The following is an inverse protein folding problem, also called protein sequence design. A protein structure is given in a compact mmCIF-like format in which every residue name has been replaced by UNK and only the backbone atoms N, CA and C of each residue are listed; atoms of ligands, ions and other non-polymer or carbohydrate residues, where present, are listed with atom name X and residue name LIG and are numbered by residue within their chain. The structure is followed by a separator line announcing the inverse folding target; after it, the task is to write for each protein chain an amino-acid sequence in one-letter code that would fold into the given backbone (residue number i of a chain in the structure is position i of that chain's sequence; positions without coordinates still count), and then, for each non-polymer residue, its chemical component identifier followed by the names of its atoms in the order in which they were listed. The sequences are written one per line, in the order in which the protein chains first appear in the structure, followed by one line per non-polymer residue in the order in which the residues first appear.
data_IF_295540949912
#
_entry.id   IF_295540949912
#
_cell.length_a   1.000
_cell.length_b   1.000
_cell.length_c   1.000
_cell.angle_alpha   90.00
_cell.angle_beta   90.00
_cell.angle_gamma   90.00
#
_symmetry.space_group_name_H-M   'P 1'
#
loop_
_entity.id
_entity.type
_entity.pdbx_description
1 polymer ?
#
# COMPACT_ATOMS: atom_id res chain seq x y z
N UNK A 1 -49.29 40.41 -2.51
CA UNK A 1 -49.65 39.14 -3.15
C UNK A 1 -48.23 39.05 -4.20
N UNK A 2 -47.19 38.42 -3.86
CA UNK A 2 -46.35 37.24 -3.70
C UNK A 2 -46.47 36.62 -5.22
N UNK A 3 -45.05 36.83 -5.51
CA UNK A 3 -44.15 35.70 -6.39
C UNK A 3 -43.03 35.60 -6.25
N UNK A 4 -42.70 34.84 -5.70
CA UNK A 4 -41.09 34.29 -4.73
C UNK A 4 -40.61 34.14 -6.43
N UNK A 5 -38.88 34.16 -6.39
CA UNK A 5 -37.90 34.42 -6.95
C UNK A 5 -37.84 32.70 -6.95
N UNK A 6 -37.74 31.80 -8.20
CA UNK A 6 -37.33 30.37 -7.98
C UNK A 6 -35.97 30.23 -8.23
N UNK A 7 -35.23 30.14 -6.93
CA UNK A 7 -33.66 30.15 -6.96
C UNK A 7 -33.51 28.40 -7.31
N UNK A 8 -33.19 28.19 -8.52
CA UNK A 8 -32.46 27.18 -9.07
C UNK A 8 -31.63 25.84 -7.76
N UNK A 9 -31.78 24.91 -7.92
CA UNK A 9 -31.15 23.74 -6.89
C UNK A 9 -29.89 24.00 -7.27
N UNK A 10 -29.24 24.17 -6.69
CA UNK A 10 -27.75 24.89 -6.29
C UNK A 10 -27.35 23.37 -6.68
N UNK A 11 -26.36 22.60 -7.41
CA UNK A 11 -25.68 21.29 -8.02
C UNK A 11 -24.80 21.47 -6.66
N UNK A 12 -25.06 20.25 -5.55
CA UNK A 12 -24.31 19.74 -4.64
C UNK A 12 -24.27 18.42 -4.69
N UNK A 13 -23.83 18.03 -6.24
CA UNK A 13 -23.30 16.61 -6.39
C UNK A 13 -22.25 17.21 -6.52
N UNK A 14 -20.76 15.67 -6.05
CA UNK A 14 -19.52 15.64 -7.02
C UNK A 14 -18.47 16.20 -6.34
N UNK A 15 -18.47 16.71 -4.87
CA UNK A 15 -17.22 16.30 -4.31
C UNK A 15 -16.97 15.10 -2.95
N UNK A 16 -18.02 14.48 -3.15
CA UNK A 16 -18.00 13.25 -2.06
C UNK A 16 -17.46 12.34 -3.08
N UNK A 17 -18.20 11.95 -4.15
CA UNK A 17 -17.84 11.11 -5.20
C UNK A 17 -16.95 11.01 -5.42
N UNK A 18 -16.28 12.17 -6.59
CA UNK A 18 -14.78 12.34 -6.66
C UNK A 18 -13.77 12.07 -6.05
N UNK A 19 -13.78 12.53 -4.32
CA UNK A 19 -12.93 12.40 -3.43
C UNK A 19 -12.80 10.70 -3.36
N UNK A 20 -13.89 9.84 -3.54
CA UNK A 20 -14.48 8.59 -3.25
C UNK A 20 -13.34 7.27 -4.51
N UNK A 21 -13.82 7.97 -5.82
CA UNK A 21 -12.89 7.55 -6.55
C UNK A 21 -11.54 7.26 -6.97
N UNK A 22 -11.09 8.89 -6.32
CA UNK A 22 -9.61 9.37 -6.14
C UNK A 22 -9.18 8.20 -5.18
N UNK A 23 -9.83 8.04 -3.88
CA UNK A 23 -9.30 7.42 -3.13
C UNK A 23 -9.33 5.45 -3.54
N UNK A 24 -9.81 5.19 -4.62
CA UNK A 24 -9.49 4.15 -5.05
C UNK A 24 -8.95 3.85 -6.09
N UNK A 25 -8.66 5.27 -6.85
CA UNK A 25 -7.22 4.65 -7.52
C UNK A 25 -5.62 4.53 -6.76
N UNK A 26 -5.85 5.82 -5.51
CA UNK A 26 -4.58 5.49 -4.77
C UNK A 26 -4.68 3.86 -3.78
N UNK A 27 -5.83 3.83 -3.92
CA UNK A 27 -5.61 2.20 -3.01
C UNK A 27 -5.78 0.87 -4.42
N UNK A 28 -5.90 0.88 -5.34
CA UNK A 28 -5.74 -0.17 -6.62
C UNK A 28 -4.32 0.00 -6.88
N UNK A 29 -3.53 1.31 -7.07
CA UNK A 29 -2.09 2.03 -7.19
C UNK A 29 -0.95 0.71 -5.79
N UNK A 30 -1.68 1.31 -4.84
CA UNK A 30 -1.04 0.93 -3.41
C UNK A 30 -1.18 -0.84 -3.57
N UNK A 31 -2.04 -1.50 -3.86
CA UNK A 31 -2.52 -2.90 -4.21
C UNK A 31 -1.32 -3.54 -5.62
N UNK A 32 -1.70 -2.62 -6.69
CA UNK A 32 -0.77 -3.27 -7.34
C UNK A 32 0.48 -3.09 -7.20
N UNK A 33 1.18 -1.82 -6.87
CA UNK A 33 2.31 -2.18 -6.52
C UNK A 33 2.92 -2.60 -5.62
N UNK A 34 2.26 -3.67 -4.66
CA UNK A 34 2.23 -4.55 -3.56
C UNK A 34 2.87 -5.86 -4.56
N UNK A 35 1.39 -6.42 -5.22
CA UNK A 35 1.99 -7.50 -6.28
C UNK A 35 2.96 -7.47 -7.09
N UNK A 36 3.14 -5.80 -8.05
CA UNK A 36 4.50 -5.92 -8.76
C UNK A 36 5.61 -5.95 -7.74
N UNK A 37 5.52 -5.25 -6.70
CA UNK A 37 7.27 -5.87 -5.85
C UNK A 37 7.33 -7.54 -5.63
N UNK A 38 6.31 -8.28 -5.15
CA UNK A 38 6.23 -9.55 -5.49
C UNK A 38 6.84 -10.38 -6.62
N UNK A 39 6.42 -9.95 -7.21
CA UNK A 39 6.45 -10.40 -9.14
C UNK A 39 7.75 -9.79 -9.35
N UNK A 40 8.37 -9.12 -9.36
CA UNK A 40 9.76 -8.63 -9.28
C UNK A 40 10.66 -9.23 -8.87
N UNK A 41 10.09 -9.32 -7.96
CA UNK A 41 11.84 -9.53 -6.90
C UNK A 41 11.59 -11.55 -7.37
N UNK A 42 10.24 -12.06 -7.41
CA UNK A 42 10.53 -13.58 -8.34
C UNK A 42 11.46 -13.51 -9.33
N UNK A 43 11.15 -12.87 -10.61
CA UNK A 43 12.06 -12.94 -11.23
C UNK A 43 13.37 -12.51 -11.74
N UNK A 44 13.63 -11.12 -10.89
CA UNK A 44 14.35 -10.63 -10.84
C UNK A 44 15.91 -11.09 -9.70
N UNK A 45 15.27 -12.16 -8.82
CA UNK A 45 16.08 -12.68 -7.88
C UNK A 45 17.30 -13.28 -8.71
N UNK A 46 16.66 -14.16 -9.78
CA UNK A 46 18.30 -15.07 -10.08
C UNK A 46 19.09 -13.83 -10.55
N UNK A 47 19.05 -12.86 -11.49
CA UNK A 47 20.17 -12.26 -11.72
C UNK A 47 20.38 -11.37 -10.85
N UNK A 48 19.88 -10.87 -9.46
CA UNK A 48 20.45 -10.39 -8.58
C UNK A 48 21.23 -10.85 -7.90
N UNK A 49 21.08 -12.21 -7.82
CA UNK A 49 21.69 -13.32 -6.77
C UNK A 49 22.98 -13.46 -7.51
N UNK A 50 23.14 -13.23 -9.10
CA UNK A 50 24.33 -13.34 -9.48
C UNK A 50 25.16 -12.13 -9.75
N UNK A 51 24.55 -10.83 -9.23
CA UNK A 51 25.14 -9.44 -9.42
C UNK A 51 25.92 -9.18 -8.31
N UNK A 52 24.74 -9.92 -7.34
CA UNK A 52 25.06 -9.33 -6.11
C UNK A 52 26.06 -10.46 -4.86
N UNK A 53 26.75 -11.67 -5.67
CA UNK A 53 27.11 -12.51 -5.33
C UNK A 53 26.36 -13.19 -4.20
N UNK A 54 24.88 -13.48 -4.72
CA UNK A 54 24.33 -14.05 -3.03
C UNK A 54 24.22 -16.00 -3.44
N UNK A 55 24.23 -16.42 -2.20
CA UNK A 55 24.33 -17.99 -1.72
C UNK A 55 22.91 -18.15 -2.19
N UNK A 56 22.74 -19.44 -2.55
CA UNK A 56 21.67 -20.08 -2.55
C UNK A 56 20.71 -20.17 -1.47
N UNK A 57 21.65 -20.29 -0.02
CA UNK A 57 20.36 -19.74 0.92
C UNK A 57 20.20 -19.14 1.29
N UNK A 58 20.77 -17.92 1.10
CA UNK A 58 21.06 -16.25 0.95
C UNK A 58 19.35 -15.81 0.16
N UNK A 59 18.88 -16.20 -1.03
CA UNK A 59 17.99 -16.18 -2.04
C UNK A 59 16.69 -16.49 -1.36
N UNK A 60 16.84 -17.01 -0.44
CA UNK A 60 15.36 -17.57 0.42
C UNK A 60 14.89 -16.27 1.51
N UNK A 61 16.10 -15.85 1.86
CA UNK A 61 16.20 -14.58 2.73
C UNK A 61 15.26 -13.55 2.07
N UNK A 62 15.16 -12.92 0.69
CA UNK A 62 14.79 -12.16 0.14
C UNK A 62 13.39 -12.25 0.42
N UNK A 63 12.81 -12.99 0.16
CA UNK A 63 11.29 -13.21 0.75
C UNK A 63 10.38 -13.72 2.04
N UNK A 64 11.81 -14.74 2.77
CA UNK A 64 11.27 -14.66 4.03
C UNK A 64 11.50 -13.09 4.88
N UNK A 65 12.37 -12.36 5.09
CA UNK A 65 12.51 -10.79 5.64
C UNK A 65 11.51 -10.32 4.94
N UNK A 66 10.94 -10.26 4.08
CA UNK A 66 9.74 -9.07 4.01
C UNK A 66 8.59 -9.93 3.98
N UNK A 67 8.04 -11.78 4.55
CA UNK A 67 6.91 -11.84 5.03
C UNK A 67 7.40 -12.04 6.59
N UNK A 68 7.92 -12.03 6.98
CA UNK A 68 8.34 -12.46 8.38
C UNK A 68 7.85 -10.36 8.94
N UNK A 69 8.81 -9.77 8.49
CA UNK A 69 8.81 -8.52 8.79
C UNK A 69 6.71 -8.04 8.58
N UNK A 70 6.51 -8.32 7.43
CA UNK A 70 5.10 -8.09 7.38
C UNK A 70 3.87 -9.35 8.20
N UNK A 71 4.08 -10.36 7.96
CA UNK A 71 3.55 -11.32 9.36
C UNK A 71 3.23 -10.93 10.86
N UNK A 72 4.52 -10.63 10.89
CA UNK A 72 4.74 -10.02 12.62
C UNK A 72 4.00 -8.94 12.74
N UNK A 73 4.40 -8.40 11.89
CA UNK A 73 4.00 -6.61 12.29
C UNK A 73 2.32 -6.45 12.20
N UNK A 74 1.35 -7.37 11.19
CA UNK A 74 0.59 -6.85 10.36
C UNK A 74 -0.43 -6.99 11.35
N UNK A 75 -0.43 -7.28 12.07
CA UNK A 75 -1.26 -7.24 13.62
C UNK A 75 -1.48 -5.76 14.32
N UNK A 76 -0.13 -5.19 14.61
CA UNK A 76 0.69 -4.27 15.35
C UNK A 76 0.24 -2.92 14.47
N UNK A 77 0.23 -3.21 13.05
CA UNK A 77 0.77 -1.75 12.02
C UNK A 77 -0.96 -1.41 11.68
N UNK A 78 -1.78 -3.15 11.82
CA UNK A 78 -3.59 -2.63 12.17
C UNK A 78 -3.99 -1.54 12.73
N UNK A 79 -3.61 -1.81 14.45
CA UNK A 79 -3.67 -1.58 15.41
C UNK A 79 -2.96 -0.36 15.19
N UNK A 80 -1.94 0.37 15.07
CA UNK A 80 -1.54 1.67 14.82
C UNK A 80 -2.62 2.64 13.94
N UNK A 81 -2.68 1.72 12.63
CA UNK A 81 -3.76 2.39 11.41
C UNK A 81 -5.28 2.72 12.47
N UNK A 82 -5.67 2.21 13.27
CA UNK A 82 -6.50 2.39 13.60
C UNK A 82 -6.82 3.33 14.97
N UNK A 83 -5.11 3.85 15.77
CA UNK A 83 -5.29 4.54 16.66
C UNK A 83 -4.74 6.11 16.31
N UNK A 84 -3.78 6.66 15.17
CA UNK A 84 -3.36 7.24 14.24
C UNK A 84 -4.21 7.91 13.25
N UNK A 85 -5.37 6.81 12.96
CA UNK A 85 -6.02 7.07 12.05
C UNK A 85 -5.20 6.63 10.48
N UNK A 86 -6.57 6.37 9.91
CA UNK A 86 -6.44 5.13 9.00
C UNK A 86 -5.86 6.21 7.25
N UNK A 87 -6.31 7.30 7.27
CA UNK A 87 -5.78 8.02 6.00
C UNK A 87 -4.34 8.04 6.03
N UNK A 88 -3.70 8.61 7.57
CA UNK A 88 -2.52 8.63 7.65
C UNK A 88 -1.84 7.35 7.61
N UNK A 89 -1.65 6.65 8.17
CA UNK A 89 -1.41 5.45 7.92
C UNK A 89 -0.94 5.00 6.65
N UNK A 90 -2.57 5.22 5.86
CA UNK A 90 -2.10 4.66 4.23
C UNK A 90 -1.12 5.42 3.65
N UNK A 91 -1.13 6.73 3.94
CA UNK A 91 0.00 7.73 3.23
C UNK A 91 1.38 7.50 3.81
N UNK A 92 1.53 7.14 4.85
CA UNK A 92 2.85 6.43 5.31
C UNK A 92 3.45 5.56 4.86
N UNK A 93 3.03 4.45 5.19
CA UNK A 93 2.78 3.02 4.38
C UNK A 93 2.85 2.95 3.02
N UNK A 94 2.21 3.83 2.55
CA UNK A 94 2.42 4.05 0.82
C UNK A 94 3.75 4.48 0.91
N UNK A 95 4.31 5.61 1.26
CA UNK A 95 5.61 6.70 0.88
C UNK A 95 6.95 5.55 1.31
N UNK A 96 6.58 5.21 2.26
CA UNK A 96 7.45 4.15 2.80
C UNK A 96 7.91 2.78 2.04
N UNK A 97 6.83 2.10 2.21
CA UNK A 97 6.63 1.41 1.26
C UNK A 97 7.58 1.48 -0.44
N UNK A 98 7.31 3.03 -0.98
CA UNK A 98 7.75 3.23 -2.19
C UNK A 98 9.24 3.76 -2.01
N UNK A 99 9.56 4.28 -1.05
CA UNK A 99 11.31 4.43 -0.48
C UNK A 99 11.62 2.98 -0.61
N UNK A 100 11.55 1.98 0.33
CA UNK A 100 11.74 0.53 0.64
C UNK A 100 12.13 -0.19 -0.83
N UNK A 101 11.16 0.02 -1.81
CA UNK A 101 11.43 -0.45 -3.05
C UNK A 101 12.06 0.09 -3.89
N UNK A 102 12.05 1.64 -4.08
CA UNK A 102 13.46 1.98 -4.37
C UNK A 102 14.90 2.10 -4.15
N UNK A 103 14.88 1.56 -2.75
CA UNK A 103 16.19 1.34 -2.29
C UNK A 103 16.66 -0.32 -2.50
N UNK A 104 15.55 -1.21 -2.97
CA UNK A 104 15.38 -2.75 -3.01
C UNK A 104 16.11 -2.48 -4.42
N UNK A 105 15.52 -1.82 -5.24
CA UNK A 105 15.96 -1.48 -6.96
C UNK A 105 17.59 -0.79 -7.15
N UNK A 106 17.94 -0.03 -6.03
CA UNK A 106 18.96 0.25 -5.77
C UNK A 106 20.37 -0.56 -4.91
N UNK A 107 19.95 -1.77 -4.58
CA UNK A 107 20.80 -2.49 -3.27
C UNK A 107 22.08 -2.71 -4.39
N UNK A 108 22.94 -2.75 -3.60
CA UNK A 108 24.57 -2.84 -4.20
C UNK A 108 25.05 -4.30 -3.44
N UNK A 109 24.12 -4.75 -2.41
CA UNK A 109 24.58 -6.04 -1.91
C UNK A 109 23.74 -6.64 -1.09
N UNK A 110 23.55 -8.15 -1.04
CA UNK A 110 22.46 -9.25 -0.33
C UNK A 110 21.96 -8.67 1.34
N UNK A 111 22.85 -7.97 1.66
CA UNK A 111 22.39 -7.60 2.77
C UNK A 111 21.56 -6.09 3.09
N UNK A 112 21.78 -5.41 1.76
CA UNK A 112 20.85 -3.99 1.32
C UNK A 112 19.31 -4.43 1.10
N UNK A 113 19.41 -5.69 0.10
CA UNK A 113 18.73 -6.12 -0.88
C UNK A 113 17.58 -6.70 0.68
N UNK A 114 18.15 -6.89 1.53
CA UNK A 114 17.55 -8.21 2.69
C UNK A 114 17.02 -7.27 3.55
N UNK A 115 17.31 -5.63 4.01
CA UNK A 115 16.79 -4.95 4.51
C UNK A 115 15.82 -4.09 4.63
N UNK A 116 15.90 -3.52 3.01
CA UNK A 116 14.86 -3.17 1.75
C UNK A 116 13.51 -3.84 1.74
N UNK A 117 13.77 -5.57 1.78
CA UNK A 117 12.80 -6.11 1.73
C UNK A 117 12.02 -6.19 3.17
N UNK A 118 12.69 -6.73 4.51
CA UNK A 118 12.20 -6.35 6.03
C UNK A 118 11.81 -4.78 5.82
N UNK A 119 11.94 -3.94 5.42
CA UNK A 119 11.31 -2.45 5.66
C UNK A 119 10.58 -2.81 4.77
N UNK A 120 10.38 -2.85 3.39
CA UNK A 120 8.84 -2.80 3.03
C UNK A 120 8.09 -3.80 3.33
N UNK A 121 8.51 -5.08 4.12
CA UNK A 121 7.08 -5.82 5.06
C UNK A 121 6.23 -4.83 5.84
N UNK A 122 7.35 -4.30 6.83
CA UNK A 122 7.19 -3.36 8.03
C UNK A 122 6.07 -2.06 7.65
N UNK A 123 6.44 -1.37 6.40
CA UNK A 123 5.16 -0.73 5.53
C UNK A 123 4.36 -1.33 5.03
N UNK A 124 4.04 -2.68 4.90
CA UNK A 124 2.75 -3.32 3.87
C UNK A 124 2.55 -3.64 5.22
N UNK A 125 3.03 -4.04 6.28
CA UNK A 125 1.88 -3.94 7.35
C UNK A 125 1.29 -3.00 8.11
N UNK A 126 1.44 -1.90 7.72
CA UNK A 126 0.71 -0.77 7.92
C UNK A 126 -0.20 -0.39 7.12
N UNK A 127 0.08 -0.45 5.64
CA UNK A 127 -0.65 -0.19 4.88
C UNK A 127 -1.88 -1.06 4.54
N UNK A 128 -1.56 -2.28 4.31
CA UNK A 128 -2.68 -3.43 3.81
C UNK A 128 -3.76 -3.19 4.86
N UNK A 129 -3.69 -3.28 6.32
CA UNK A 129 -5.11 -2.83 6.75
C UNK A 129 -5.57 -1.80 6.68
N UNK A 130 -4.72 -0.35 6.86
CA UNK A 130 -5.24 0.75 6.46
C UNK A 130 -5.74 0.63 5.02
N UNK A 131 -5.61 0.30 3.96
CA UNK A 131 -5.89 0.07 2.74
C UNK A 131 -7.88 -0.92 2.74
N UNK A 132 -7.76 -1.74 3.10
CA UNK A 132 -8.96 -2.59 3.36
C UNK A 132 -10.36 -1.57 4.14
N UNK A 133 -9.65 -1.53 5.23
CA UNK A 133 -10.17 0.00 6.29
C UNK A 133 -10.39 1.12 5.62
N UNK A 134 -10.05 1.89 4.84
CA UNK A 134 -10.41 3.12 4.26
C UNK A 134 -11.42 2.00 3.00
N UNK A 135 -11.18 1.34 2.22
CA UNK A 135 -12.49 0.74 1.22
C UNK A 135 -13.51 0.63 1.98
N UNK A 136 -13.16 0.08 2.86
CA UNK A 136 -14.77 -0.57 3.86
C UNK A 136 -15.45 0.58 4.36
N UNK A 137 -14.65 2.14 4.76
CA UNK A 137 -15.99 3.32 5.37
C UNK A 137 -15.88 4.42 3.64
N UNK A 138 -15.15 4.11 2.80
CA UNK A 138 -15.63 5.08 1.81
C UNK A 138 -16.61 4.43 0.75
N UNK A 139 -16.68 3.11 0.49
CA UNK A 139 -17.60 2.35 -0.28
C UNK A 139 -18.84 1.34 0.78
N UNK A 140 -19.74 2.52 1.34
CA UNK A 140 -20.64 1.69 2.19
C UNK A 140 -21.60 1.36 1.06
N UNK A 141 -21.80 0.98 0.05
CA UNK A 141 -22.94 0.89 -0.83
C UNK A 141 -23.14 -0.68 -1.41
N UNK A 142 -24.22 -1.67 -1.01
CA UNK A 142 -23.90 -2.58 -1.10
C UNK A 142 -23.88 -3.21 -2.64
N UNK A 143 -24.68 -2.20 -3.45
CA UNK A 143 -24.56 -2.66 -5.10
C UNK A 143 -23.13 -2.23 -5.69
N UNK A 144 -22.01 -1.67 -4.83
CA UNK A 144 -20.59 -1.17 -5.24
C UNK A 144 -19.91 -2.74 -4.82
N UNK A 145 -19.95 -3.59 -4.02
CA UNK A 145 -18.87 -4.60 -3.41
C UNK A 145 -19.64 -5.92 -4.10
N UNK A 146 -20.09 -5.88 -5.34
CA UNK A 146 -21.07 -6.80 -5.74
C UNK A 146 -20.28 -7.33 -7.06
#
# INVERSE_FOLDING_TARGET
MSATASKAPGAVENTGDANRWKALVFIALAQLMVVLDATIVNIALPSAQTDLGISDGNRQWVVTAYALAFGGLLLFGGRIADLWGRKRAFVIGLTGFAAASALGGAATSGAMMFGARALQGVFGALLAPAALSLLAVMFTDAKERA
#
